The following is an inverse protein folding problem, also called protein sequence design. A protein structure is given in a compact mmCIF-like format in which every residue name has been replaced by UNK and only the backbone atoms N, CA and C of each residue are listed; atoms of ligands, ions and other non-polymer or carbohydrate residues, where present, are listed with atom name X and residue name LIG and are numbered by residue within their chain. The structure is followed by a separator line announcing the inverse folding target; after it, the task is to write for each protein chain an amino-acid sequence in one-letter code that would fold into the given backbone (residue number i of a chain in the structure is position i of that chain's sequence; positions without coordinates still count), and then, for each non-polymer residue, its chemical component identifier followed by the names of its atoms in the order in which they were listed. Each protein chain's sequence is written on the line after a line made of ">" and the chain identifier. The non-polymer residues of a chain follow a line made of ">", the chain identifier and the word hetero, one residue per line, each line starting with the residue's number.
data_IF_661790975408
#
_entry.id   IF_661790975408
#
_cell.length_a   1.000
_cell.length_b   1.000
_cell.length_c   1.000
_cell.angle_alpha   90.00
_cell.angle_beta   90.00
_cell.angle_gamma   90.00
#
_symmetry.space_group_name_H-M   'P 1'
#
loop_
_entity.id
_entity.type
_entity.pdbx_description
1 polymer ?
#
# COMPACT_ATOMS: atom_id res chain seq x y z
N UNK A 1 -8.90 -13.59 16.70
CA UNK A 1 -7.76 -13.40 15.44
C UNK A 1 -8.21 -13.95 14.61
N UNK A 2 -8.96 -14.70 14.31
CA UNK A 2 -9.58 -15.44 12.78
C UNK A 2 -10.18 -14.75 12.39
N UNK A 3 -11.42 -13.83 12.46
CA UNK A 3 -12.03 -12.92 12.16
C UNK A 3 -11.81 -11.67 11.68
N UNK A 4 -10.08 -11.10 11.84
CA UNK A 4 -9.75 -10.26 11.10
C UNK A 4 -8.44 -10.26 10.09
N UNK A 5 -8.55 -11.60 9.82
CA UNK A 5 -7.27 -12.49 8.33
C UNK A 5 -8.29 -12.31 7.16
N UNK A 6 -9.63 -12.39 7.01
CA UNK A 6 -9.98 -12.15 5.89
C UNK A 6 -10.14 -10.67 5.43
N UNK A 7 -10.47 -9.67 6.08
CA UNK A 7 -10.24 -8.39 5.44
C UNK A 7 -9.08 -8.14 5.61
N UNK A 8 -7.69 -8.26 6.32
CA UNK A 8 -6.59 -7.76 5.86
C UNK A 8 -5.64 -8.59 5.06
N UNK A 9 -6.46 -9.77 4.61
CA UNK A 9 -6.34 -10.68 3.07
C UNK A 9 -6.78 -9.72 1.72
N UNK A 10 -8.24 -9.10 1.78
CA UNK A 10 -8.75 -8.60 0.99
C UNK A 10 -7.86 -7.02 0.68
N UNK A 11 -7.22 -6.19 1.64
CA UNK A 11 -6.91 -4.95 1.32
C UNK A 11 -5.49 -5.22 0.94
N UNK A 12 -4.53 -6.22 1.30
CA UNK A 12 -3.27 -6.51 0.35
C UNK A 12 -3.60 -6.89 -0.88
N UNK A 13 -4.51 -8.13 -1.09
CA UNK A 13 -5.52 -7.61 -2.50
C UNK A 13 -5.15 -6.77 -3.67
N UNK A 14 -6.18 -5.73 -2.93
CA UNK A 14 -6.32 -4.64 -3.47
C UNK A 14 -5.45 -3.61 -3.43
N UNK A 15 -4.02 -3.26 -2.55
CA UNK A 15 -2.98 -3.27 -2.50
C UNK A 15 -1.52 -3.76 -3.83
N UNK A 16 -2.14 -4.95 -3.65
CA UNK A 16 -1.71 -5.22 -4.91
C UNK A 16 -1.77 -5.28 -6.07
N UNK A 17 -2.80 -5.09 -6.48
CA UNK A 17 -4.00 -4.99 -7.67
C UNK A 17 -3.23 -3.19 -8.14
N UNK A 18 -3.50 -2.47 -7.48
CA UNK A 18 -3.21 -0.97 -7.55
C UNK A 18 -1.88 -0.85 -8.00
N UNK A 19 -0.95 -1.26 -7.24
CA UNK A 19 0.85 -1.62 -7.24
C UNK A 19 0.79 -2.07 -8.69
N UNK A 20 0.50 -2.99 -9.33
CA UNK A 20 0.23 -3.37 -10.64
C UNK A 20 -0.06 -2.52 -11.49
N UNK A 21 -1.16 -1.79 -11.29
CA UNK A 21 -1.47 -0.97 -12.68
C UNK A 21 -0.64 0.00 -12.67
N UNK A 22 -0.13 0.36 -11.56
CA UNK A 22 0.62 1.64 -11.66
C UNK A 22 2.14 1.40 -12.37
N UNK A 23 2.63 0.44 -11.79
CA UNK A 23 3.72 -0.08 -12.37
C UNK A 23 3.40 -0.40 -13.64
N UNK A 24 2.76 -1.13 -14.27
CA UNK A 24 2.38 -0.97 -16.14
C UNK A 24 2.13 0.55 -16.59
N UNK A 25 1.70 1.18 -15.73
CA UNK A 25 1.36 2.64 -16.62
C UNK A 25 2.68 3.31 -16.05
N UNK A 26 3.27 2.81 -15.48
CA UNK A 26 5.02 3.67 -15.36
C UNK A 26 5.63 3.20 -16.28
N UNK A 27 5.46 1.94 -16.51
CA UNK A 27 6.59 1.07 -17.82
C UNK A 27 6.09 1.72 -19.18
N UNK A 28 4.86 1.79 -19.43
CA UNK A 28 4.55 1.70 -20.90
C UNK A 28 4.21 3.61 -20.81
N UNK A 29 5.01 3.87 -19.99
CA UNK A 29 4.95 5.74 -20.29
C UNK A 29 6.78 5.85 -20.12
N UNK A 30 7.36 5.01 -20.03
CA UNK A 30 8.80 5.47 -19.75
C UNK A 30 9.39 5.40 -21.07
N UNK A 31 9.47 6.25 -21.80
CA UNK A 31 10.11 6.38 -22.99
C UNK A 31 11.61 6.76 -23.21
N UNK A 32 12.40 6.57 -24.01
CA UNK A 32 13.91 6.35 -24.16
C UNK A 32 14.54 7.93 -23.78
N UNK A 33 13.82 8.85 -23.70
CA UNK A 33 14.36 10.07 -22.73
C UNK A 33 13.61 10.66 -21.02
N UNK A 34 14.11 11.18 -20.37
CA UNK A 34 12.83 12.21 -19.89
C UNK A 34 12.25 13.12 -20.76
N UNK A 35 10.51 12.62 -19.85
CA UNK A 35 9.68 13.47 -20.44
C UNK A 35 9.04 14.23 -19.27
N UNK A 36 8.62 15.36 -18.51
CA UNK A 36 7.43 15.52 -17.34
C UNK A 36 6.58 16.85 -18.41
N UNK A 37 5.39 16.36 -18.22
CA UNK A 37 4.23 17.52 -18.52
C UNK A 37 3.98 18.28 -17.52
N UNK A 38 4.27 20.07 -17.33
CA UNK A 38 4.11 20.83 -16.17
C UNK A 38 3.17 22.23 -16.85
N UNK A 39 2.64 22.31 -16.29
CA UNK A 39 1.36 23.58 -16.60
C UNK A 39 0.90 23.99 -18.25
N UNK A 40 1.19 22.74 -19.08
CA UNK A 40 0.94 22.65 -20.56
C UNK A 40 2.04 22.32 -20.94
N UNK A 41 3.29 22.59 -20.74
CA UNK A 41 4.23 22.87 -21.37
C UNK A 41 5.28 20.88 -21.24
N UNK A 42 5.82 20.58 -22.69
CA UNK A 42 6.45 19.44 -22.35
C UNK A 42 8.07 19.64 -21.94
N UNK A 43 8.60 18.84 -21.30
CA UNK A 43 10.60 19.20 -20.70
C UNK A 43 10.98 18.02 -20.95
N UNK A 44 11.89 18.09 -21.69
CA UNK A 44 12.68 17.08 -21.78
C UNK A 44 14.50 16.80 -20.94
N UNK A 45 14.51 17.90 -20.33
CA UNK A 45 15.30 18.01 -19.24
C UNK A 45 15.08 17.68 -18.35
N UNK A 46 15.72 17.16 -17.23
CA UNK A 46 15.41 17.31 -15.90
C UNK A 46 15.91 18.41 -15.12
N UNK A 47 16.74 18.68 -15.71
CA UNK A 47 16.71 20.35 -15.24
C UNK A 47 15.96 21.35 -15.10
N UNK A 48 15.52 21.55 -16.26
CA UNK A 48 13.95 22.67 -16.98
C UNK A 48 12.99 22.07 -16.10
N UNK A 49 12.86 20.96 -16.10
CA UNK A 49 11.58 20.46 -15.10
C UNK A 49 11.60 20.75 -13.73
N UNK A 50 12.80 20.57 -13.31
CA UNK A 50 12.84 20.93 -11.52
C UNK A 50 13.06 22.54 -11.62
N UNK A 51 13.70 23.10 -12.67
CA UNK A 51 13.35 24.58 -12.21
C UNK A 51 11.62 25.01 -12.83
N UNK A 52 11.13 24.58 -13.45
CA UNK A 52 9.70 24.49 -13.23
C UNK A 52 8.85 24.13 -12.55
N UNK A 53 8.88 23.39 -11.65
CA UNK A 53 8.50 22.34 -10.49
C UNK A 53 8.89 23.70 -9.07
N UNK A 54 10.05 24.11 -8.94
CA UNK A 54 10.37 25.73 -8.07
C UNK A 54 9.42 26.83 -8.16
N UNK A 55 9.57 27.04 -9.99
CA UNK A 55 8.39 27.93 -9.88
C UNK A 55 7.09 27.69 -9.72
N UNK A 56 6.14 26.64 -9.76
CA UNK A 56 5.22 26.54 -9.47
C UNK A 56 4.87 26.39 -8.14
N UNK A 57 5.76 26.04 -7.17
CA UNK A 57 5.87 25.89 -5.98
C UNK A 57 5.86 27.41 -5.23
N UNK A 58 6.31 28.38 -5.95
CA UNK A 58 6.78 29.76 -5.61
C UNK A 58 5.15 30.16 -6.43
N UNK A 59 4.71 29.95 -7.25
CA UNK A 59 3.75 30.67 -8.03
C UNK A 59 1.88 29.93 -6.88
N UNK A 60 2.60 29.05 -6.56
CA UNK A 60 1.66 28.20 -5.39
C UNK A 60 1.53 28.24 -4.29
N UNK A 61 2.05 29.70 -3.44
CA UNK A 61 2.66 29.56 -2.33
C UNK A 61 1.68 29.20 -0.92
N UNK A 62 0.48 29.48 -1.39
CA UNK A 62 -0.85 29.09 -0.08
C UNK A 62 -1.57 28.08 -1.37
N UNK A 63 -1.65 27.25 -1.09
CA UNK A 63 -2.64 26.04 -1.58
C UNK A 63 -3.66 25.69 -0.62
N UNK A 64 -5.36 25.50 -1.30
CA UNK A 64 -5.89 25.22 0.38
C UNK A 64 -6.35 23.87 -0.15
N UNK A 65 -6.79 23.37 -1.64
CA UNK A 65 -6.68 22.25 -2.10
C UNK A 65 -5.71 21.79 -3.10
N UNK A 66 -5.45 20.36 -3.12
CA UNK A 66 -4.78 19.76 -4.12
C UNK A 66 -5.09 20.24 -5.50
N UNK A 67 -3.57 20.72 -5.89
CA UNK A 67 -3.94 21.52 -7.33
C UNK A 67 -3.02 20.42 -8.62
N UNK A 68 -3.92 19.85 -9.50
CA UNK A 68 -3.10 19.47 -10.65
C UNK A 68 -2.01 21.06 -11.41
N UNK A 69 -0.89 19.85 -11.01
CA UNK A 69 -0.02 20.66 -12.32
C UNK A 69 0.80 19.91 -13.62
N UNK A 70 0.75 18.61 -13.68
CA UNK A 70 0.99 18.27 -14.62
C UNK A 70 1.09 16.66 -14.77
N UNK A 71 1.74 16.32 -15.31
CA UNK A 71 1.93 14.51 -15.40
C UNK A 71 3.59 13.95 -15.75
N UNK A 72 3.92 13.09 -15.17
CA UNK A 72 4.93 12.50 -15.15
C UNK A 72 4.92 10.62 -15.04
N UNK A 73 5.64 10.22 -16.16
CA UNK A 73 5.53 8.67 -16.31
C UNK A 73 4.42 8.02 -16.40
N UNK A 74 3.34 8.99 -17.06
CA UNK A 74 1.60 8.46 -16.87
C UNK A 74 0.97 9.03 -15.74
N UNK A 75 1.35 9.07 -14.24
CA UNK A 75 0.84 9.70 -13.06
C UNK A 75 0.41 11.41 -13.32
N UNK A 76 -0.85 11.42 -12.66
CA UNK A 76 -0.92 12.63 -12.93
C UNK A 76 -0.23 13.40 -11.56
N UNK A 77 0.50 14.53 -11.67
CA UNK A 77 0.85 15.41 -10.75
C UNK A 77 0.17 16.28 -10.19
N UNK A 78 0.13 16.70 -8.59
CA UNK A 78 -0.54 17.42 -7.80
C UNK A 78 0.48 18.07 -7.20
N UNK A 79 0.70 19.17 -6.60
CA UNK A 79 0.83 19.68 -5.60
C UNK A 79 -0.34 20.02 -4.57
N UNK A 80 -0.05 19.61 -3.42
CA UNK A 80 -0.33 19.71 -2.07
C UNK A 80 -0.07 19.56 -0.76
N UNK A 81 -0.49 19.93 0.53
CA UNK A 81 -0.23 20.15 1.79
C UNK A 81 0.08 18.90 2.64
N UNK A 82 0.64 18.12 3.29
CA UNK A 82 0.16 16.76 4.28
C UNK A 82 -0.25 16.92 5.34
N UNK A 83 -0.57 16.04 5.74
CA UNK A 83 -1.56 16.08 6.68
C UNK A 83 -1.94 17.12 7.44
N UNK A 84 0.08 17.67 8.13
CA UNK A 84 -0.31 18.75 8.92
C UNK A 84 -0.71 19.75 8.88
N UNK A 85 -0.75 20.14 7.07
CA UNK A 85 -1.15 21.29 6.45
C UNK A 85 0.08 22.39 6.58
N UNK A 86 1.15 21.78 7.58
CA UNK A 86 2.21 22.55 7.77
C UNK A 86 3.68 22.53 6.47
N UNK A 87 3.59 21.62 5.88
CA UNK A 87 4.32 21.04 4.50
C UNK A 87 3.65 21.01 3.09
N UNK A 88 4.34 21.22 2.18
CA UNK A 88 3.83 21.38 0.61
C UNK A 88 4.67 19.47 0.47
N UNK A 89 4.08 19.18 -0.35
CA UNK A 89 4.34 17.79 -1.15
C UNK A 89 4.02 17.69 -2.11
N UNK A 90 4.30 16.98 -2.72
CA UNK A 90 4.22 16.57 -4.32
C UNK A 90 3.39 15.22 -4.39
N UNK A 91 2.13 14.46 -5.18
CA UNK A 91 1.40 13.34 -5.05
C UNK A 91 1.38 12.78 -6.57
N UNK A 92 1.85 11.80 -6.56
CA UNK A 92 1.64 11.08 -8.25
C UNK A 92 -0.02 10.15 -7.86
N UNK A 93 -1.04 10.51 -9.00
CA UNK A 93 -1.91 9.77 -8.58
C UNK A 93 -1.72 9.10 -10.06
N UNK A 94 -1.76 7.55 -10.11
CA UNK A 94 -2.58 6.89 -11.04
C UNK A 94 -4.04 5.73 -10.16
N UNK A 95 -3.83 4.52 -10.86
CA UNK A 95 -4.82 3.73 -9.45
C UNK A 95 -4.27 3.99 -8.00
N UNK A 96 -3.10 4.42 -7.37
CA UNK A 96 -3.10 4.49 -6.02
C UNK A 96 -2.66 5.88 -6.14
N UNK A 97 -2.55 6.20 -4.95
CA UNK A 97 -1.68 8.03 -4.33
C UNK A 97 -0.20 7.68 -4.35
N UNK A 98 0.64 8.46 -4.17
CA UNK A 98 1.91 8.14 -4.13
C UNK A 98 2.74 10.04 -3.50
N UNK A 99 2.86 9.52 -2.45
CA UNK A 99 3.55 10.91 -1.92
C UNK A 99 5.06 11.34 -2.19
N UNK A 100 5.39 12.09 -2.32
CA UNK A 100 6.72 12.89 -2.56
C UNK A 100 7.33 13.89 -2.28
N UNK A 101 8.38 13.96 -1.13
CA UNK A 101 8.52 14.92 -0.43
C UNK A 101 9.28 16.23 -1.42
N UNK A 102 9.25 17.57 -0.63
CA UNK A 102 9.85 18.43 -1.88
C UNK A 102 11.93 18.27 -1.36
N UNK A 103 12.44 19.05 -1.95
CA UNK A 103 13.75 19.42 -2.34
C UNK A 103 13.72 20.68 -2.39
N UNK A 104 15.12 21.31 -1.97
CA UNK A 104 15.31 22.72 -2.21
C UNK A 104 16.16 22.84 -3.77
N UNK A 105 16.42 21.47 -4.36
CA UNK A 105 17.13 21.42 -5.47
C UNK A 105 15.73 20.82 -6.67
N UNK A 106 16.09 21.85 -8.04
CA UNK A 106 15.58 21.25 -9.01
C UNK A 106 15.80 19.90 -9.48
N UNK A 107 17.02 19.00 -9.40
CA UNK A 107 17.63 18.22 -9.78
C UNK A 107 17.44 17.18 -8.49
N UNK A 108 17.06 17.46 -7.14
CA UNK A 108 16.70 16.64 -6.16
C UNK A 108 15.51 16.49 -6.32
N UNK A 109 14.32 17.33 -6.53
CA UNK A 109 12.70 17.15 -6.92
C UNK A 109 13.12 16.41 -7.43
N UNK A 110 13.00 16.08 -8.83
CA UNK A 110 13.42 15.19 -10.00
C UNK A 110 13.79 13.77 -9.27
N UNK A 111 14.74 13.73 -8.50
CA UNK A 111 15.33 12.41 -8.03
C UNK A 111 14.17 11.74 -6.87
N UNK A 112 13.71 12.72 -6.83
CA UNK A 112 12.98 11.87 -5.35
C UNK A 112 11.26 12.18 -5.78
N UNK A 113 10.71 12.63 -7.18
CA UNK A 113 9.86 11.72 -8.19
C UNK A 113 10.18 10.34 -9.01
N UNK A 114 11.50 10.34 -9.07
CA UNK A 114 11.73 9.06 -9.87
C UNK A 114 11.90 7.87 -9.11
N UNK A 115 12.51 8.34 -7.41
CA UNK A 115 12.88 7.25 -6.46
C UNK A 115 11.18 6.59 -6.20
N UNK A 116 10.03 7.36 -6.15
CA UNK A 116 8.98 7.36 -5.62
C UNK A 116 7.99 6.32 -6.93
N UNK A 117 8.44 6.48 -8.13
CA UNK A 117 7.91 5.90 -9.14
C UNK A 117 8.82 4.26 -9.31
N UNK A 118 10.12 4.36 -9.27
CA UNK A 118 10.98 3.33 -9.42
C UNK A 118 10.60 2.78 -8.20
N UNK A 119 10.39 2.68 -7.02
CA UNK A 119 9.89 2.21 -5.79
C UNK A 119 9.07 1.46 -5.68
N UNK A 120 7.95 1.50 -6.22
CA UNK A 120 6.64 0.44 -7.11
C UNK A 120 7.22 -0.87 -7.08
N UNK A 121 8.64 -1.18 -8.19
CA UNK A 121 8.49 -2.55 -7.75
C UNK A 121 9.00 -3.11 -6.31
N UNK A 122 9.40 -2.61 -5.57
CA UNK A 122 9.68 -2.79 -4.29
C UNK A 122 8.78 -3.21 -3.53
N UNK A 123 7.63 -2.35 -3.88
CA UNK A 123 6.39 -1.84 -2.68
C UNK A 123 5.98 -3.14 -3.01
N UNK A 124 5.52 -3.34 -4.80
CA UNK A 124 4.61 -4.52 -5.46
C UNK A 124 5.23 -6.11 -4.64
N UNK A 125 6.53 -5.99 -4.22
CA UNK A 125 7.61 -7.35 -4.05
C UNK A 125 6.94 -7.76 -2.30
N UNK A 126 6.74 -6.40 -1.60
CA UNK A 126 6.84 -6.47 -0.98
C UNK A 126 5.04 -6.78 0.26
N UNK A 127 4.36 -6.39 -1.18
CA UNK A 127 3.02 -6.77 -0.86
C UNK A 127 3.23 -8.71 -1.23
N UNK A 128 3.01 -8.47 -2.31
CA UNK A 128 3.51 -9.95 -2.36
C UNK A 128 3.46 -11.04 -1.76
N UNK A 129 4.77 -10.80 -1.03
CA UNK A 129 5.64 -11.45 0.35
C UNK A 129 4.85 -11.62 1.53
N UNK A 130 3.90 -10.72 1.62
CA UNK A 130 3.03 -10.14 3.10
C UNK A 130 2.06 -11.28 2.58
N UNK A 131 1.43 -11.25 1.36
CA UNK A 131 0.12 -12.14 1.03
C UNK A 131 0.66 -13.31 1.09
N UNK A 132 1.71 -13.75 0.60
CA UNK A 132 2.18 -15.64 0.76
C UNK A 132 2.51 -15.65 1.96
N UNK A 133 2.97 -14.96 2.99
CA UNK A 133 3.32 -14.69 4.27
C UNK A 133 1.37 -15.21 5.30
N UNK A 134 0.88 -14.83 4.77
CA UNK A 134 -0.43 -14.48 5.36
C UNK A 134 -1.56 -16.00 4.82
N UNK A 135 -1.12 -16.48 4.01
CA UNK A 135 -1.76 -17.60 2.87
C UNK A 135 -1.09 -18.85 4.02
N UNK A 136 0.17 -18.86 4.16
CA UNK A 136 0.85 -19.79 5.22
C UNK A 136 0.03 -19.89 6.68
N UNK A 137 0.20 -18.68 7.24
CA UNK A 137 0.02 -18.10 8.65
C UNK A 137 -1.64 -19.09 8.45
N UNK A 138 -2.69 -18.62 7.19
CA UNK A 138 -3.94 -18.70 7.69
C UNK A 138 -4.33 -20.75 7.38
N UNK A 139 -3.22 -20.99 6.41
CA UNK A 139 -2.87 -22.76 6.26
C UNK A 139 -2.76 -23.36 7.85
N UNK A 140 -1.84 -22.58 8.14
CA UNK A 140 -1.39 -23.36 9.69
C UNK A 140 -2.49 -23.75 10.93
N UNK A 141 -2.84 -22.26 10.60
CA UNK A 141 -4.50 -22.28 11.70
C UNK A 141 -5.33 -23.19 11.55
N UNK A 142 -5.95 -23.39 10.14
CA UNK A 142 -6.43 -24.02 9.92
C UNK A 142 -6.18 -25.46 10.36
N UNK A 143 -4.70 -26.05 9.91
CA UNK A 143 -4.53 -27.62 10.26
C UNK A 143 -4.46 -27.11 12.01
N UNK A 144 -4.33 -26.49 12.39
CA UNK A 144 -4.70 -26.40 14.03
C UNK A 144 -5.51 -27.00 14.49
N UNK A 145 -6.68 -26.21 13.96
CA UNK A 145 -8.01 -25.85 14.21
C UNK A 145 -8.53 -27.39 13.61
N UNK A 146 -8.13 -28.26 12.87
CA UNK A 146 -8.46 -29.40 12.62
C UNK A 146 -8.11 -30.59 14.09
N UNK A 147 -6.67 -30.43 14.34
CA UNK A 147 -6.53 -31.24 15.06
C UNK A 147 -7.07 -31.40 16.19
N UNK A 148 -7.39 -33.05 16.69
CA UNK A 148 -7.94 -33.36 17.66
C UNK A 148 -7.29 -32.75 18.86
N UNK A 149 -8.66 -31.82 20.07
CA UNK A 149 -8.10 -31.28 21.15
C UNK A 149 -7.67 -32.33 21.76
N UNK A 150 -6.47 -32.39 22.35
CA UNK A 150 -5.42 -33.02 23.10
C UNK A 150 -6.29 -33.53 24.53
N UNK A 151 -7.03 -32.99 24.56
CA UNK A 151 -8.05 -33.59 25.86
C UNK A 151 -9.46 -34.55 25.86
N UNK A 152 -9.70 -34.15 24.19
CA UNK A 152 -11.01 -34.57 23.94
C UNK A 152 -11.17 -36.47 24.57
N UNK A 153 -10.28 -36.98 24.15
CA UNK A 153 -10.75 -38.39 25.41
C UNK A 153 -10.97 -38.44 26.60
N UNK A 154 -10.35 -37.46 27.00
CA UNK A 154 -10.34 -37.46 28.34
C UNK A 154 -11.30 -36.50 28.56
N UNK A 155 -11.79 -35.69 28.12
CA UNK A 155 -13.05 -34.76 28.38
C UNK A 155 -14.49 -36.04 27.99
N UNK A 156 -14.19 -36.69 27.67
CA UNK A 156 -15.44 -37.65 27.16
C UNK A 156 -14.81 -38.81 28.15
N UNK A 157 -14.08 -39.35 28.69
CA UNK A 157 -13.90 -40.45 29.43
C UNK A 157 -14.59 -39.59 30.94
N UNK A 158 -14.08 -38.66 31.75
CA UNK A 158 -14.84 -37.56 32.08
C UNK A 158 -16.19 -37.42 32.39
N UNK A 159 -16.66 -37.23 31.09
CA UNK A 159 -17.80 -37.09 30.84
C UNK A 159 -19.04 -37.83 31.65
N UNK A 160 -18.73 -39.59 30.88
CA UNK A 160 -19.12 -40.57 31.09
C UNK A 160 -19.13 -40.93 32.51
N UNK A 161 -18.04 -40.66 33.23
CA UNK A 161 -17.93 -40.76 34.61
C UNK A 161 -18.85 -39.96 35.40
N UNK A 162 -18.89 -38.89 35.19
CA UNK A 162 -19.76 -37.92 35.91
C UNK A 162 -21.03 -38.32 35.21
N UNK A 163 -21.98 -39.00 34.29
CA UNK A 163 -22.75 -39.64 34.11
C UNK A 163 -23.16 -40.53 34.74
N UNK A 164 -22.14 -41.51 35.00
CA UNK A 164 -22.22 -42.76 36.01
C UNK A 164 -22.78 -42.71 37.50
N UNK A 165 -21.77 -41.91 37.94
CA UNK A 165 -21.72 -41.15 39.22
C UNK A 165 -23.09 -40.54 39.45
N UNK A 166 -23.57 -39.72 38.78
CA UNK A 166 -24.99 -39.28 38.95
C UNK A 166 -26.27 -40.27 38.75
N UNK A 167 -26.05 -41.20 37.96
CA UNK A 167 -26.90 -42.16 38.01
C UNK A 167 -27.19 -43.01 38.95
N UNK A 168 -25.55 -43.28 39.85
CA UNK A 168 -25.69 -43.90 41.16
C UNK A 168 -26.25 -43.21 42.16
N UNK A 169 -26.11 -41.94 42.23
CA UNK A 169 -26.87 -41.49 42.94
C UNK A 169 -28.31 -40.79 42.77
N UNK A 170 -28.94 -41.53 41.96
CA UNK A 170 -30.21 -40.71 41.66
C UNK A 170 -30.98 -39.40 41.39
N UNK A 171 -29.33 -38.93 41.25
CA UNK A 171 -29.65 -37.16 41.17
C UNK A 171 -29.46 -37.05 39.02
N UNK A 172 -30.67 -37.08 38.44
CA UNK A 172 -30.96 -37.36 37.07
C UNK A 172 -32.08 -36.01 36.90
#
# INVERSE_FOLDING_TARGET
>A
QLLQLPAKNSELLKLRDILQKDMLLAEQNTGEGFSMMLAGENYTRRRDAGERLIELLAEHAFIREEKRIGTYRGFKLFLANDISGARRIFLLKGSGTYRSDLSESAMGIIARLDNVVNGLKTRLKAALGSIERMEQDEAELRSESEKPFPFETELTELRRELKRVNGELGML
#
